data_IF_770310958200
#
_entry.id   IF_770310958200
#
_cell.length_a   1.000
_cell.length_b   1.000
_cell.length_c   1.000
_cell.angle_alpha   90.00
_cell.angle_beta   90.00
_cell.angle_gamma   90.00
#
_symmetry.space_group_name_H-M   'P 1'
#
loop_
_entity.id
_entity.type
_entity.pdbx_description
1 polymer ?
#
# COMPACT_ATOMS: atom_id res chain seq x y z
N UNK A 1 -21.20 -24.88 6.14
CA UNK A 1 -20.36 -23.59 5.78
C UNK A 1 -19.99 -22.90 7.45
N UNK A 2 -18.89 -22.71 7.87
CA UNK A 2 -19.60 -21.67 9.15
C UNK A 2 -19.31 -20.09 8.38
N UNK A 3 -20.23 -19.34 8.14
CA UNK A 3 -19.71 -17.97 7.73
C UNK A 3 -18.86 -17.32 8.99
N UNK A 4 -18.31 -16.82 8.54
CA UNK A 4 -16.47 -16.73 9.41
C UNK A 4 -17.32 -15.09 9.42
N UNK A 5 -17.58 -14.46 10.93
CA UNK A 5 -17.98 -13.06 10.49
C UNK A 5 -16.97 -12.07 10.66
N UNK A 6 -17.86 -11.00 10.08
CA UNK A 6 -16.42 -10.03 9.12
C UNK A 6 -15.98 -9.48 10.99
N UNK A 7 -14.93 -9.06 11.15
CA UNK A 7 -14.28 -8.53 11.99
C UNK A 7 -13.66 -7.01 11.86
N UNK A 8 -14.19 -6.15 12.58
CA UNK A 8 -13.08 -5.02 12.51
C UNK A 8 -12.50 -4.92 13.52
N UNK A 9 -11.31 -4.80 13.44
CA UNK A 9 -10.08 -4.58 14.57
C UNK A 9 -9.16 -3.20 14.40
N UNK A 10 -8.68 -1.86 15.33
CA UNK A 10 -8.20 -1.18 15.11
C UNK A 10 -7.50 -1.45 16.20
N UNK A 11 -5.96 -0.96 15.84
CA UNK A 11 -4.45 -1.61 16.59
C UNK A 11 -4.98 -0.18 17.32
N UNK A 12 -3.89 -0.21 18.23
CA UNK A 12 -3.05 1.28 18.84
C UNK A 12 -2.25 2.03 18.18
N UNK A 13 -1.66 1.33 17.51
CA UNK A 13 -0.71 2.23 16.04
C UNK A 13 -1.28 2.94 15.24
N UNK A 14 -2.76 2.23 15.10
CA UNK A 14 -3.39 3.34 13.66
C UNK A 14 -4.14 4.46 14.70
N UNK A 15 -4.22 4.57 16.05
CA UNK A 15 -4.97 5.65 16.57
C UNK A 15 -3.64 6.15 16.71
N UNK A 16 -2.75 6.16 16.94
CA UNK A 16 -1.41 7.45 16.94
C UNK A 16 -1.02 7.77 15.64
N UNK A 17 -1.03 7.25 14.82
CA UNK A 17 -1.24 7.45 13.50
C UNK A 17 -2.15 8.29 12.83
N UNK A 18 -3.46 8.47 13.62
CA UNK A 18 -4.54 9.18 13.57
C UNK A 18 -4.35 10.40 13.95
N UNK A 19 -3.86 9.93 15.11
CA UNK A 19 -4.07 11.64 16.21
C UNK A 19 -2.77 12.42 15.77
N UNK A 20 -1.41 11.91 15.47
CA UNK A 20 -0.51 12.44 15.00
C UNK A 20 -1.04 13.35 13.22
N UNK A 21 -2.05 12.56 12.54
CA UNK A 21 -2.23 13.20 11.17
C UNK A 21 -3.08 14.50 11.73
N UNK A 22 -3.65 14.84 12.53
CA UNK A 22 -4.70 14.98 12.98
C UNK A 22 -4.03 16.82 13.98
N UNK A 23 -3.31 16.19 14.53
CA UNK A 23 -2.48 17.26 15.29
C UNK A 23 -1.10 18.32 13.63
N UNK A 24 -0.47 17.72 12.96
CA UNK A 24 -0.22 17.64 12.17
C UNK A 24 -0.50 18.43 10.76
N UNK A 25 -1.70 18.23 10.45
CA UNK A 25 -2.48 18.57 9.32
C UNK A 25 -3.44 19.02 9.79
N UNK A 26 -3.83 20.53 8.73
CA UNK A 26 -5.52 21.35 8.83
C UNK A 26 -6.69 19.61 8.64
N UNK A 27 -7.44 20.05 9.33
CA UNK A 27 -8.85 19.25 8.70
C UNK A 27 -9.10 19.19 7.65
N UNK A 28 -9.17 19.88 6.82
CA UNK A 28 -8.96 19.83 5.34
C UNK A 28 -8.63 18.86 4.48
N UNK A 29 -7.35 19.06 5.17
CA UNK A 29 -6.02 17.64 4.17
C UNK A 29 -6.39 16.64 5.01
N UNK A 30 -6.90 16.06 6.44
CA UNK A 30 -7.30 15.05 6.55
C UNK A 30 -8.52 14.44 6.04
N UNK A 31 -9.38 15.56 5.51
CA UNK A 31 -10.55 14.90 5.11
C UNK A 31 -10.13 14.36 3.60
N UNK A 32 -9.14 15.24 2.95
CA UNK A 32 -9.13 14.76 1.47
C UNK A 32 -8.53 13.40 1.58
N UNK A 33 -7.30 13.56 2.21
CA UNK A 33 -6.03 12.02 2.39
C UNK A 33 -7.25 10.81 3.01
N UNK A 34 -8.48 11.07 4.16
CA UNK A 34 -9.47 10.29 3.85
C UNK A 34 -10.30 9.62 2.84
N UNK A 35 -10.45 10.94 2.56
CA UNK A 35 -11.45 10.24 0.75
C UNK A 35 -10.63 9.35 -0.05
N UNK A 36 -9.15 9.90 -0.27
CA UNK A 36 -8.36 9.21 -1.25
C UNK A 36 -8.35 7.81 -0.91
N UNK A 37 -7.61 7.56 0.59
CA UNK A 37 -7.66 6.50 0.91
C UNK A 37 -8.69 5.34 1.26
N UNK A 38 -9.44 5.72 1.27
CA UNK A 38 -11.36 4.96 1.14
C UNK A 38 -11.54 5.03 -0.03
N UNK A 39 -11.62 5.98 -1.13
CA UNK A 39 -11.57 5.40 -2.50
C UNK A 39 -10.95 4.04 -3.26
N UNK A 40 -9.39 4.20 -2.49
CA UNK A 40 -8.30 3.45 -3.02
C UNK A 40 -8.67 2.25 -2.58
N UNK A 41 -9.06 1.92 -1.34
CA UNK A 41 -9.38 0.53 -0.26
C UNK A 41 -10.42 0.31 -0.68
N UNK A 42 -11.44 1.05 -1.21
CA UNK A 42 -12.53 0.65 -2.28
C UNK A 42 -12.69 -0.28 -3.56
N UNK A 43 -11.77 0.19 -3.82
CA UNK A 43 -11.49 -0.37 -5.35
C UNK A 43 -10.75 -2.12 -4.85
N UNK A 44 -9.62 -1.83 -3.94
CA UNK A 44 -9.21 -3.40 -3.85
C UNK A 44 -10.58 -4.26 -3.32
N UNK A 45 -11.20 -3.82 -2.56
CA UNK A 45 -12.49 -4.46 -1.86
C UNK A 45 -13.55 -4.98 -3.37
N UNK A 46 -14.09 -4.01 -3.99
CA UNK A 46 -14.76 -4.34 -5.05
C UNK A 46 -13.96 -5.04 -6.14
N UNK A 47 -12.32 -5.15 -6.39
CA UNK A 47 -11.95 -5.92 -7.33
C UNK A 47 -11.46 -7.33 -6.54
N UNK A 48 -11.68 -7.74 -5.23
CA UNK A 48 -12.11 -8.79 -4.30
C UNK A 48 -13.57 -9.13 -4.51
N UNK A 49 -14.07 -9.01 -4.64
CA UNK A 49 -15.51 -9.47 -4.25
C UNK A 49 -15.56 -9.96 -5.95
N UNK A 50 -15.07 -9.35 -7.09
CA UNK A 50 -15.21 -9.54 -8.39
C UNK A 50 -14.65 -10.86 -8.52
N UNK A 51 -13.11 -10.91 -8.21
CA UNK A 51 -12.39 -12.12 -8.36
C UNK A 51 -13.08 -13.15 -7.49
N UNK A 52 -13.97 -13.14 -6.75
CA UNK A 52 -14.81 -14.51 -6.01
C UNK A 52 -13.87 -14.38 -4.71
N UNK A 53 -13.45 -13.88 -4.17
CA UNK A 53 -12.40 -13.78 -2.78
C UNK A 53 -13.42 -13.47 -2.04
N UNK A 54 -13.67 -14.29 -0.88
CA UNK A 54 -14.20 -13.79 0.56
C UNK A 54 -13.49 -12.95 1.19
N UNK A 55 -14.26 -11.50 1.52
CA UNK A 55 -13.50 -10.61 2.77
C UNK A 55 -14.04 -11.21 3.85
N UNK A 56 -12.75 -11.58 4.88
CA UNK A 56 -13.30 -11.88 6.35
C UNK A 56 -12.99 -10.60 7.43
N UNK A 57 -12.98 -9.37 7.27
CA UNK A 57 -12.14 -8.30 8.01
C UNK A 57 -11.52 -7.41 7.22
N UNK A 58 -11.68 -5.73 8.03
CA UNK A 58 -10.76 -5.27 8.21
C UNK A 58 -10.15 -4.64 9.31
N UNK A 59 -8.87 -4.59 9.28
CA UNK A 59 -7.94 -4.33 10.18
C UNK A 59 -6.92 -2.66 10.18
N UNK A 60 -7.27 -1.79 11.01
CA UNK A 60 -6.65 -0.69 11.05
C UNK A 60 -5.37 -1.09 12.18
N UNK A 61 -4.16 -0.63 11.24
CA UNK A 61 -2.82 -0.63 11.75
C UNK A 61 -2.14 0.94 11.66
N UNK A 62 -0.89 0.55 12.17
CA UNK A 62 -0.12 1.95 12.11
C UNK A 62 0.56 2.23 10.73
N UNK A 63 0.75 1.09 9.96
CA UNK A 63 1.26 1.27 8.60
C UNK A 63 -0.15 1.49 7.71
N UNK A 64 -1.61 1.34 7.63
CA UNK A 64 -2.36 1.68 7.14
C UNK A 64 -3.54 0.74 7.38
N UNK A 65 -4.34 0.46 6.73
CA UNK A 65 -5.46 -0.08 6.33
C UNK A 65 -5.04 -1.45 5.97
N UNK A 66 -5.26 -2.79 6.46
CA UNK A 66 -5.33 -4.66 6.12
C UNK A 66 -6.46 -4.96 5.94
N UNK A 67 -7.02 -5.29 4.54
CA UNK A 67 -7.53 -5.76 4.35
C UNK A 67 -7.64 -7.49 4.76
N UNK A 68 -8.65 -8.47 5.55
CA UNK A 68 -8.24 -9.75 5.73
C UNK A 68 -9.37 -10.18 4.67
N UNK A 69 -8.74 -11.14 3.62
CA UNK A 69 -9.58 -11.71 2.24
C UNK A 69 -9.17 -13.67 2.27
N UNK A 70 -9.70 -14.09 1.75
CA UNK A 70 -8.96 -15.48 1.38
C UNK A 70 -8.68 -14.53 -0.02
N UNK A 71 -6.91 -15.08 -0.45
CA UNK A 71 -6.77 -15.15 -1.35
C UNK A 71 -7.50 -15.36 -2.73
N UNK A 72 -7.10 -14.50 -3.76
CA UNK A 72 -7.72 -14.85 -5.10
C UNK A 72 -6.90 -16.07 -5.68
N UNK A 73 -7.79 -17.18 -6.45
CA UNK A 73 -7.23 -18.02 -7.04
C UNK A 73 -6.51 -17.44 -8.35
N UNK A 74 -5.32 -17.41 -8.55
CA UNK A 74 -4.63 -17.82 -9.92
C UNK A 74 -4.00 -15.85 -9.94
N UNK A 75 -2.71 -16.07 -10.46
CA UNK A 75 -2.00 -14.53 -10.25
C UNK A 75 -2.67 -13.39 -11.36
N UNK A 76 -3.67 -13.97 -11.66
CA UNK A 76 -3.82 -12.70 -12.67
C UNK A 76 -5.01 -12.08 -11.83
N UNK A 77 -5.96 -12.87 -11.14
CA UNK A 77 -6.76 -12.09 -9.75
C UNK A 77 -6.26 -11.41 -9.00
N UNK A 78 -4.99 -11.93 -8.33
CA UNK A 78 -4.11 -11.12 -7.36
C UNK A 78 -3.64 -9.93 -7.65
N UNK A 79 -2.85 -9.55 -8.96
CA UNK A 79 -2.66 -8.52 -9.97
C UNK A 79 -3.67 -7.72 -10.05
N UNK A 80 -5.25 -8.09 -10.46
CA UNK A 80 -5.95 -7.14 -10.82
C UNK A 80 -6.50 -6.85 -9.13
N UNK A 81 -6.56 -7.54 -8.72
CA UNK A 81 -6.67 -7.29 -7.18
C UNK A 81 -6.15 -6.03 -6.31
N UNK A 82 -4.74 -6.28 -6.51
CA UNK A 82 -3.81 -5.02 -5.89
C UNK A 82 -3.88 -4.16 -6.86
N UNK A 83 -3.96 -3.90 -8.45
CA UNK A 83 -3.65 -2.69 -9.38
C UNK A 83 -5.19 -1.97 -9.11
N UNK A 84 -6.53 -2.43 -8.39
CA UNK A 84 -7.18 -2.02 -8.63
C UNK A 84 -7.52 -0.99 -7.92
N UNK A 85 -6.82 -0.82 -6.34
CA UNK A 85 -6.62 0.29 -5.55
C UNK A 85 -6.17 2.07 -6.35
N UNK A 86 -4.73 1.56 -6.60
CA UNK A 86 -4.26 2.53 -7.13
C UNK A 86 -4.74 3.14 -9.04
N UNK A 87 -5.92 2.10 -9.46
CA UNK A 87 -6.97 2.41 -10.46
C UNK A 87 -7.87 3.22 -10.26
N UNK A 88 -8.70 3.20 -8.47
CA UNK A 88 -9.56 3.69 -8.47
C UNK A 88 -9.23 5.00 -7.66
N UNK A 89 -8.15 5.33 -7.25
CA UNK A 89 -7.60 6.73 -7.00
C UNK A 89 -6.87 7.43 -8.52
N UNK A 90 -6.77 6.60 -9.30
CA UNK A 90 -6.52 7.55 -10.62
C UNK A 90 -7.64 7.62 -11.38
N UNK A 91 -8.54 6.84 -11.16
CA UNK A 91 -10.10 7.12 -11.56
C UNK A 91 -11.17 8.63 -10.78
N UNK A 92 -10.31 8.88 -9.30
CA UNK A 92 -10.64 9.87 -8.25
C UNK A 92 -10.06 10.95 -9.05
N UNK A 93 -9.01 10.96 -8.82
CA UNK A 93 -7.93 12.41 -9.80
C UNK A 93 -8.86 12.81 -10.60
N UNK A 94 -9.22 12.01 -11.98
CA UNK A 94 -10.20 12.68 -13.19
C UNK A 94 -11.33 13.08 -12.51
N UNK A 95 -12.14 12.36 -12.05
CA UNK A 95 -13.53 13.05 -11.14
C UNK A 95 -12.90 14.42 -10.09
N UNK A 96 -11.97 14.66 -9.77
CA UNK A 96 -11.88 15.80 -8.77
C UNK A 96 -11.16 16.80 -9.85
N UNK A 97 -10.42 16.28 -10.79
CA UNK A 97 -9.96 17.35 -11.79
C UNK A 97 -11.25 18.31 -12.61
N UNK A 98 -11.68 17.33 -12.92
CA UNK A 98 -13.08 17.97 -13.54
C UNK A 98 -14.12 18.46 -12.45
N UNK A 99 -13.97 18.47 -11.16
CA UNK A 99 -14.58 19.58 -10.16
C UNK A 99 -13.80 20.83 -9.81
N UNK A 100 -13.05 20.64 -9.93
CA UNK A 100 -11.90 21.83 -9.64
C UNK A 100 -11.56 21.65 -8.47
N UNK A 101 -11.61 20.78 -7.64
CA UNK A 101 -10.72 20.43 -6.18
C UNK A 101 -9.14 19.72 -7.14
N UNK A 102 -8.33 20.83 -7.16
CA UNK A 102 -7.10 20.27 -8.01
C UNK A 102 -6.40 19.71 -6.86
N UNK A 103 -6.18 20.47 -5.58
CA UNK A 103 -5.48 19.67 -4.34
C UNK A 103 -5.92 18.30 -3.86
N UNK A 104 -6.72 18.25 -3.61
CA UNK A 104 -7.27 16.89 -3.78
C UNK A 104 -7.27 15.45 -5.19
N UNK A 105 -7.23 16.09 -5.80
CA UNK A 105 -6.99 15.12 -7.01
C UNK A 105 -5.62 15.03 -7.31
N UNK A 106 -4.84 15.95 -7.00
CA UNK A 106 -2.83 15.59 -6.87
C UNK A 106 -2.22 14.72 -5.82
N UNK A 107 -3.59 14.92 -5.15
CA UNK A 107 -3.09 14.03 -3.32
C UNK A 107 -3.26 12.19 -3.50
N UNK A 108 -4.89 12.41 -4.53
CA UNK A 108 -5.26 11.19 -5.20
C UNK A 108 -4.25 10.87 -5.85
N UNK A 109 -3.67 11.01 -7.32
CA UNK A 109 -2.51 10.63 -7.97
C UNK A 109 -1.39 10.57 -7.47
N UNK A 110 -0.94 11.56 -6.42
CA UNK A 110 0.40 10.67 -5.83
C UNK A 110 0.08 9.73 -4.76
N UNK A 111 -0.78 9.55 -4.26
CA UNK A 111 -0.92 8.47 -3.46
C UNK A 111 -1.24 6.78 -4.35
N UNK A 112 -1.79 6.95 -5.19
CA UNK A 112 -2.00 5.80 -6.29
C UNK A 112 -0.14 5.78 -7.08
N UNK A 113 -0.09 6.54 -7.27
CA UNK A 113 1.55 6.66 -8.06
C UNK A 113 2.32 6.20 -6.93
N UNK A 114 2.31 6.34 -5.32
CA UNK A 114 3.15 5.78 -4.27
C UNK A 114 2.90 4.43 -4.64
N UNK A 115 1.66 3.71 -4.15
CA UNK A 115 1.11 2.26 -4.14
C UNK A 115 1.81 1.59 -5.35
N UNK A 116 1.96 2.32 -6.33
CA UNK A 116 2.21 1.79 -7.69
C UNK A 116 4.03 0.98 -7.73
N UNK A 117 4.79 2.03 -6.64
CA UNK A 117 6.04 1.70 -6.52
C UNK A 117 6.21 0.43 -6.60
N UNK A 118 7.27 -0.59 -7.02
CA UNK A 118 7.51 -2.01 -7.02
C UNK A 118 8.01 -2.58 -5.79
N UNK A 119 7.49 -2.56 -4.62
CA UNK A 119 8.68 -2.53 -3.48
C UNK A 119 7.45 -3.10 -2.46
N UNK A 120 7.23 -4.26 -1.11
CA UNK A 120 6.47 -4.15 -0.31
C UNK A 120 6.53 -3.16 0.59
N UNK A 121 5.23 -3.14 1.07
CA UNK A 121 4.66 -3.87 1.09
C UNK A 121 3.24 -2.93 0.42
N UNK A 122 3.39 -1.93 -0.44
CA UNK A 122 2.83 -1.40 -1.42
C UNK A 122 2.30 -2.15 -2.70
N UNK A 123 1.49 -2.17 -3.54
CA UNK A 123 0.81 -2.55 -4.19
C UNK A 123 1.11 -3.19 -5.40
N UNK A 124 1.74 -2.12 -5.42
CA UNK A 124 2.87 -2.27 -7.04
C UNK A 124 3.97 -3.72 -6.91
N UNK A 125 4.25 -4.35 -5.58
CA UNK A 125 5.31 -4.86 -5.14
C UNK A 125 4.33 -6.00 -5.00
N UNK A 126 2.96 -5.95 -4.37
CA UNK A 126 2.47 -7.23 -4.28
C UNK A 126 2.04 -7.59 -6.09
N UNK A 127 1.56 -6.84 -7.01
CA UNK A 127 1.39 -6.96 -8.31
C UNK A 127 2.56 -7.82 -8.91
N UNK A 128 3.65 -7.05 -8.68
CA UNK A 128 4.53 -7.58 -9.28
C UNK A 128 5.34 -8.71 -9.04
N UNK A 129 4.87 -9.43 -7.13
CA UNK A 129 5.86 -10.19 -6.74
C UNK A 129 4.15 -11.23 -7.74
N UNK A 130 3.16 -11.17 -7.44
CA UNK A 130 2.39 -12.60 -7.97
C UNK A 130 2.38 -12.37 -9.89
N UNK A 131 3.11 -11.84 -10.61
CA UNK A 131 2.96 -11.74 -11.59
C UNK A 131 4.43 -12.82 -11.83
N UNK A 132 5.78 -12.16 -11.23
CA UNK A 132 6.73 -12.70 -11.38
C UNK A 132 6.94 -14.27 -10.86
N UNK A 133 5.48 -14.69 -9.93
CA UNK A 133 5.66 -15.99 -8.98
C UNK A 133 5.03 -16.82 -9.99
N UNK A 134 4.19 -16.37 -10.93
CA UNK A 134 3.54 -16.73 -11.82
C UNK A 134 4.34 -17.03 -13.01
N UNK A 135 4.96 -16.61 -13.92
CA UNK A 135 5.72 -16.49 -15.06
C UNK A 135 7.35 -17.08 -14.73
N UNK A 136 8.15 -17.03 -13.73
CA UNK A 136 9.30 -16.97 -13.43
C UNK A 136 9.69 -18.45 -12.04
N UNK A 137 8.65 -18.38 -11.28
CA UNK A 137 8.34 -18.80 -10.24
C UNK A 137 8.67 -18.32 -8.75
N UNK A 138 8.54 -18.87 -7.62
CA UNK A 138 8.10 -17.84 -6.34
C UNK A 138 9.45 -17.21 -6.19
N UNK A 139 11.12 -18.09 -5.92
CA UNK A 139 12.28 -17.94 -5.53
C UNK A 139 12.30 -16.81 -6.67
N UNK A 140 11.98 -16.39 -8.12
CA UNK A 140 12.70 -15.43 -8.80
C UNK A 140 12.17 -14.06 -8.04
N UNK A 141 10.63 -14.07 -8.23
CA UNK A 141 9.55 -13.60 -7.32
C UNK A 141 10.50 -12.77 -6.25
N UNK A 142 10.49 -13.32 -5.51
CA UNK A 142 11.37 -13.16 -4.37
C UNK A 142 12.69 -12.09 -4.39
N UNK A 143 13.94 -12.91 -4.83
CA UNK A 143 14.71 -12.12 -5.32
C UNK A 143 14.88 -10.83 -5.74
N UNK A 144 13.94 -10.73 -6.56
CA UNK A 144 13.36 -9.59 -7.59
C UNK A 144 13.18 -8.64 -6.37
N UNK A 145 11.89 -8.62 -5.86
CA UNK A 145 11.73 -7.64 -4.75
C UNK A 145 12.08 -7.68 -3.44
N UNK A 146 13.02 -8.49 -3.42
CA UNK A 146 14.25 -8.44 -2.01
C UNK A 146 15.26 -7.49 -2.67
N UNK A 147 15.86 -7.22 -4.12
CA UNK A 147 16.91 -6.53 -4.53
C UNK A 147 16.11 -5.29 -4.69
N UNK A 148 14.60 -4.72 -5.43
CA UNK A 148 13.91 -3.72 -5.02
C UNK A 148 13.80 -3.05 -4.14
N UNK A 149 13.54 -3.70 -2.67
CA UNK A 149 13.25 -3.29 -1.49
C UNK A 149 14.29 -2.83 -0.87
N UNK A 150 15.81 -3.34 -1.44
CA UNK A 150 17.06 -2.68 -1.15
C UNK A 150 17.31 -1.45 -1.92
N UNK A 151 17.39 -1.62 -3.10
CA UNK A 151 17.51 -0.64 -4.07
C UNK A 151 17.10 0.71 -3.90
N UNK A 152 15.49 0.50 -4.05
CA UNK A 152 14.58 1.35 -4.24
C UNK A 152 14.51 2.95 -3.42
N UNK A 153 14.16 2.02 -1.83
CA UNK A 153 14.51 2.72 -0.42
C UNK A 153 15.76 3.71 -0.50
N UNK A 154 16.64 2.91 -0.96
CA UNK A 154 18.03 3.43 -0.21
C UNK A 154 18.40 4.42 -1.71
N UNK A 155 17.69 4.79 -2.92
CA UNK A 155 17.89 5.57 -4.13
C UNK A 155 17.03 6.97 -4.00
N UNK A 156 15.93 6.55 -3.19
CA UNK A 156 14.60 7.34 -2.07
C UNK A 156 15.78 8.33 -1.58
N UNK A 157 16.57 7.55 -0.51
CA UNK A 157 17.16 8.41 0.49
C UNK A 157 17.89 9.49 -0.21
N UNK A 158 18.99 8.83 -0.55
CA UNK A 158 20.23 9.28 -1.68
C UNK A 158 19.44 10.27 -2.46
N UNK A 159 18.30 10.49 -3.13
CA UNK A 159 17.52 11.41 -3.98
C UNK A 159 17.43 12.86 -2.86
N UNK A 160 16.54 12.01 -1.90
CA UNK A 160 15.83 12.85 -1.18
C UNK A 160 16.83 13.96 -0.52
N UNK A 161 18.24 13.46 -0.10
CA UNK A 161 19.41 13.94 0.43
C UNK A 161 19.99 15.18 -0.12
N UNK A 162 19.91 14.58 -1.53
CA UNK A 162 20.64 15.59 -2.56
C UNK A 162 19.34 16.84 -2.88
N UNK A 163 18.51 16.28 -2.83
CA UNK A 163 17.10 17.24 -2.88
C UNK A 163 16.87 18.62 -1.95
N UNK A 164 17.53 17.78 -0.44
CA UNK A 164 17.82 18.69 0.46
C UNK A 164 18.67 19.86 0.42
N UNK A 165 20.01 19.19 0.09
CA UNK A 165 20.86 19.85 -0.24
C UNK A 165 20.80 21.20 -1.30
N UNK A 166 19.75 21.12 -1.96
CA UNK A 166 19.37 22.39 -3.03
C UNK A 166 18.22 22.97 -2.24
N UNK A 167 17.76 22.89 -1.17
CA UNK A 167 16.63 23.80 -0.75
C UNK A 167 15.45 22.83 -0.62
N UNK A 168 15.28 21.67 -1.34
CA UNK A 168 14.23 21.34 -0.78
C UNK A 168 13.58 20.38 -0.24
N UNK A 169 12.66 20.51 0.46
CA UNK A 169 11.72 19.21 2.08
C UNK A 169 12.65 17.85 1.92
N UNK A 170 13.13 17.41 3.16
CA UNK A 170 13.35 15.82 3.39
C UNK A 170 12.59 15.16 3.07
N UNK A 171 11.09 15.23 2.90
CA UNK A 171 9.75 14.29 2.56
C UNK A 171 10.10 13.41 1.93
N UNK A 172 11.09 13.57 0.48
CA UNK A 172 11.54 11.99 -0.02
C UNK A 172 12.16 10.99 0.87
N UNK A 173 13.44 11.67 1.76
CA UNK A 173 14.35 11.08 1.88
C UNK A 173 13.76 10.52 3.46
N UNK A 174 13.20 11.11 4.00
CA UNK A 174 11.74 10.43 4.91
C UNK A 174 10.77 9.25 4.83
N UNK A 175 10.79 9.31 3.41
CA UNK A 175 9.75 8.48 2.92
C UNK A 175 10.40 6.73 2.85
N UNK A 176 11.75 7.22 2.03
CA UNK A 176 12.46 6.55 1.57
C UNK A 176 13.01 5.51 2.48
N UNK A 177 12.94 6.21 4.31
CA UNK A 177 13.43 5.53 5.18
C UNK A 177 12.82 4.70 5.90
N UNK A 178 11.54 5.25 5.43
CA UNK A 178 10.10 4.75 6.45
C UNK A 178 9.88 3.11 5.31
N UNK A 179 10.44 3.19 4.01
CA UNK A 179 10.15 2.20 3.24
C UNK A 179 10.70 1.56 3.68
N UNK A 180 12.38 2.00 3.96
CA UNK A 180 12.94 0.90 3.77
C UNK A 180 12.84 0.10 5.42
N UNK A 181 12.23 0.56 6.65
CA UNK A 181 12.36 -0.11 7.76
C UNK A 181 11.08 -1.19 7.69
N UNK A 182 10.00 -1.06 6.21
CA UNK A 182 9.30 -1.82 6.38
C UNK A 182 9.53 -3.00 5.45
N UNK A 183 10.80 -3.04 5.17
CA UNK A 183 11.24 -4.71 4.30
C UNK A 183 11.70 -5.91 5.33
N UNK A 184 11.01 -6.67 4.85
CA UNK A 184 10.87 -8.08 6.12
C UNK A 184 12.24 -8.78 6.07
N UNK A 185 13.51 -8.30 5.56
CA UNK A 185 14.73 -8.51 5.68
C UNK A 185 15.03 -7.65 6.65
N UNK A 186 14.79 -6.36 6.95
CA UNK A 186 15.48 -5.78 8.27
C UNK A 186 15.14 -6.27 9.60
N UNK A 187 14.31 -6.25 9.27
CA UNK A 187 13.69 -6.83 10.84
C UNK A 187 14.18 -8.75 11.22
N UNK A 188 14.92 -8.84 11.66
CA UNK A 188 15.12 -10.39 12.14
C UNK A 188 14.48 -10.58 13.43
N UNK A 189 13.44 -11.54 13.03
CA UNK A 189 12.71 -11.67 13.89
C UNK A 189 12.36 -13.03 13.53
N UNK A 190 12.75 -14.04 14.27
CA UNK A 190 12.89 -15.29 13.83
C UNK A 190 11.03 -16.08 13.47
N UNK A 191 10.59 -17.15 12.39
CA UNK A 191 10.30 -17.75 12.38
C UNK A 191 9.39 -17.83 10.34
N UNK A 192 10.69 -18.83 9.89
CA UNK A 192 9.99 -18.84 8.39
C UNK A 192 8.62 -19.86 8.48
N UNK A 193 8.05 -19.35 9.05
CA UNK A 193 6.52 -19.84 8.52
C UNK A 193 5.54 -18.95 8.42
N UNK A 194 5.38 -17.77 9.16
CA UNK A 194 5.04 -16.55 9.04
C UNK A 194 5.00 -15.50 7.81
N UNK A 195 6.25 -15.71 7.20
CA UNK A 195 6.41 -15.15 5.97
C UNK A 195 5.43 -15.17 4.62
N UNK A 196 5.12 -16.59 4.37
CA UNK A 196 4.63 -16.78 3.24
C UNK A 196 2.54 -16.69 3.41
N UNK A 197 2.27 -15.83 4.82
CA UNK A 197 0.67 -15.39 5.01
C UNK A 197 0.89 -14.04 5.05
N UNK A 198 2.07 -13.06 5.23
CA UNK A 198 2.00 -11.88 5.22
C UNK A 198 2.23 -11.24 3.59
N UNK A 199 2.26 -12.11 2.98
CA UNK A 199 2.04 -11.39 1.23
C UNK A 199 0.95 -11.64 0.65
N UNK A 200 0.09 -11.61 1.39
CA UNK A 200 -1.68 -11.97 1.15
C UNK A 200 -2.59 -10.88 1.94
N UNK A 201 -2.06 -10.23 2.86
CA UNK A 201 -2.72 -9.85 3.75
C UNK A 201 -2.54 -8.06 2.93
N UNK A 202 -3.74 -8.06 2.05
CA UNK A 202 -3.80 -6.78 2.14
C UNK A 202 -4.76 -6.12 2.85
#
# INVERSE_FOLDING_TARGET
MKRRRFSLEVRPGAVVLLSGLYFLLPLRWCARLALTVTVHELGHVAALILCGAEVCGLRMEGSGLVLRCTPPEGALRTVTAALAGPAAGAGLFCILRGLGDTACAELSLLFSCVNLLPVLPLDGGRALYAALAALAGERAAERTLDVLGLVLPVALMVLGLALFARGFGLALGVFGAWLALLQPGMTCQGGQHDVKYSYYQM
#
